data_IF_689583654659
#
_entry.id   IF_689583654659
#
_cell.length_a   1.000
_cell.length_b   1.000
_cell.length_c   1.000
_cell.angle_alpha   90.00
_cell.angle_beta   90.00
_cell.angle_gamma   90.00
#
_symmetry.space_group_name_H-M   'P 1'
#
loop_
_entity.id
_entity.type
_entity.pdbx_description
1 polymer ?
#
# COMPACT_ATOMS: atom_id res chain seq x y z
N UNK A 1 0.66 -35.08 -27.72
CA UNK A 1 0.68 -34.06 -26.61
C UNK A 1 1.17 -34.42 -24.95
N UNK A 2 2.23 -33.85 -24.70
CA UNK A 2 2.57 -34.04 -23.24
C UNK A 2 1.58 -33.82 -22.22
N UNK A 3 1.10 -34.72 -22.05
CA UNK A 3 -0.06 -34.16 -20.68
C UNK A 3 1.07 -33.23 -19.36
N UNK A 4 2.53 -33.42 -19.35
CA UNK A 4 3.18 -32.70 -18.16
C UNK A 4 3.49 -31.26 -18.41
N UNK A 5 3.13 -30.89 -19.87
CA UNK A 5 4.20 -29.29 -20.15
C UNK A 5 3.08 -28.35 -19.67
N UNK A 6 2.08 -28.77 -20.04
CA UNK A 6 0.81 -27.69 -19.75
C UNK A 6 0.57 -27.58 -18.62
N UNK A 7 0.35 -28.30 -17.00
CA UNK A 7 0.42 -27.81 -15.87
C UNK A 7 1.75 -26.87 -15.76
N UNK A 8 2.84 -27.48 -16.46
CA UNK A 8 4.29 -26.73 -15.78
C UNK A 8 4.21 -25.30 -16.41
N UNK A 9 3.67 -25.33 -17.89
CA UNK A 9 3.73 -23.61 -17.83
C UNK A 9 2.91 -22.74 -17.34
N UNK A 10 1.73 -23.22 -16.48
CA UNK A 10 0.66 -22.36 -15.83
C UNK A 10 1.09 -22.58 -14.69
N UNK A 11 1.49 -22.96 -13.65
CA UNK A 11 2.56 -22.95 -12.93
C UNK A 11 3.75 -21.94 -13.09
N UNK A 12 4.53 -21.92 -14.18
CA UNK A 12 5.93 -20.52 -14.11
C UNK A 12 5.10 -19.54 -14.36
N UNK A 13 4.03 -19.57 -14.87
CA UNK A 13 2.76 -18.70 -15.65
C UNK A 13 2.50 -17.63 -14.35
N UNK A 14 1.84 -18.66 -13.18
CA UNK A 14 1.10 -18.21 -12.30
C UNK A 14 2.18 -17.09 -11.62
N UNK A 15 3.42 -18.04 -11.57
CA UNK A 15 4.85 -17.47 -10.32
C UNK A 15 5.24 -16.40 -11.16
N UNK A 16 5.16 -16.17 -11.84
CA UNK A 16 5.85 -14.42 -13.35
C UNK A 16 4.94 -13.11 -12.87
N UNK A 17 3.31 -14.25 -12.97
CA UNK A 17 2.24 -12.94 -12.61
C UNK A 17 2.62 -12.23 -10.91
N UNK A 18 2.55 -13.28 -9.85
CA UNK A 18 2.75 -13.33 -8.71
C UNK A 18 4.15 -12.46 -8.90
N UNK A 19 4.84 -12.57 -8.86
CA UNK A 19 6.49 -11.75 -8.96
C UNK A 19 6.00 -10.61 -9.29
N UNK A 20 5.74 -10.19 -10.55
CA UNK A 20 4.97 -8.88 -11.33
C UNK A 20 4.44 -8.15 -10.30
N UNK A 21 3.42 -8.53 -10.00
CA UNK A 21 2.34 -7.95 -8.60
C UNK A 21 3.20 -7.79 -7.36
N UNK A 22 4.60 -8.70 -7.05
CA UNK A 22 5.33 -8.39 -5.66
C UNK A 22 6.14 -7.26 -6.04
N UNK A 23 6.66 -6.90 -7.35
CA UNK A 23 8.04 -6.33 -7.41
C UNK A 23 7.26 -5.03 -8.03
N UNK A 24 6.30 -4.85 -8.81
CA UNK A 24 5.73 -3.66 -9.28
C UNK A 24 4.40 -3.00 -9.29
N UNK A 25 3.40 -4.15 -8.81
CA UNK A 25 1.85 -4.20 -8.94
C UNK A 25 1.70 -2.77 -7.56
N UNK A 26 2.16 -3.40 -6.29
CA UNK A 26 1.89 -2.53 -4.66
C UNK A 26 2.79 -1.62 -4.42
N UNK A 27 2.52 -0.40 -4.45
CA UNK A 27 3.95 0.11 -4.04
C UNK A 27 3.52 0.43 -2.28
N UNK A 28 2.41 0.30 -1.70
CA UNK A 28 2.23 0.33 -0.08
C UNK A 28 1.64 -0.50 0.39
N UNK A 29 1.59 -2.16 -0.48
CA UNK A 29 1.25 -3.11 0.51
C UNK A 29 2.73 -3.36 1.63
N UNK A 30 3.74 -3.27 1.44
CA UNK A 30 4.65 -3.21 2.44
C UNK A 30 4.52 -2.15 3.17
N UNK A 31 4.05 -1.20 3.17
CA UNK A 31 4.43 -0.24 4.34
C UNK A 31 3.30 0.19 5.41
N UNK A 32 2.10 -1.10 5.23
CA UNK A 32 0.88 -1.64 6.08
C UNK A 32 1.22 -2.49 6.63
N UNK A 33 0.76 -2.71 7.83
CA UNK A 33 0.30 -4.07 8.42
C UNK A 33 -0.52 -5.04 8.09
N UNK A 34 -0.13 -5.94 7.71
CA UNK A 34 -0.49 -7.17 6.74
C UNK A 34 -0.88 -8.32 7.47
N UNK A 35 -2.42 -9.07 7.24
CA UNK A 35 -2.77 -10.17 7.65
C UNK A 35 -2.84 -11.26 6.30
N UNK A 36 -2.60 -11.90 5.89
CA UNK A 36 -2.86 -13.04 5.38
C UNK A 36 -3.56 -14.29 5.14
N UNK A 37 -4.04 -14.71 4.44
CA UNK A 37 -5.09 -16.16 4.17
C UNK A 37 -6.50 -15.80 5.05
N UNK A 38 -7.09 -14.93 4.86
CA UNK A 38 -8.19 -14.64 6.20
C UNK A 38 -9.38 -15.36 5.21
N UNK A 39 -9.53 -16.20 6.62
CA UNK A 39 -11.26 -17.24 6.23
C UNK A 39 -12.32 -16.61 6.80
N UNK A 40 -13.30 -16.09 5.73
CA UNK A 40 -14.37 -15.27 5.98
C UNK A 40 -14.10 -13.67 5.30
N UNK A 41 -15.52 -13.18 5.72
CA UNK A 41 -15.74 -11.73 4.77
C UNK A 41 -15.19 -10.53 5.83
N UNK A 42 -14.35 -10.89 7.15
CA UNK A 42 -13.71 -9.69 7.67
C UNK A 42 -12.36 -10.03 8.32
N UNK A 43 -11.56 -9.44 9.22
CA UNK A 43 -10.75 -9.39 10.02
C UNK A 43 -10.59 -8.44 10.81
N UNK A 44 -10.10 -9.20 12.48
CA UNK A 44 -10.18 -7.69 13.32
C UNK A 44 -8.78 -7.20 13.36
N UNK A 45 -8.26 -6.20 13.32
CA UNK A 45 -7.43 -5.87 13.79
C UNK A 45 -7.18 -4.91 14.87
N UNK A 46 -6.33 -5.42 16.22
CA UNK A 46 -6.16 -4.47 17.48
C UNK A 46 -5.73 -3.46 17.67
N UNK A 47 -6.21 -2.52 18.14
CA UNK A 47 -5.73 -1.12 18.74
C UNK A 47 -5.85 -1.23 20.03
N UNK A 48 -3.98 -1.27 20.34
CA UNK A 48 -3.27 -1.07 21.74
C UNK A 48 -3.39 0.15 22.02
N UNK A 49 -4.06 0.25 23.02
CA UNK A 49 -3.90 1.45 24.18
C UNK A 49 -2.10 1.78 24.72
N UNK A 50 -2.31 2.77 24.78
CA UNK A 50 -0.54 3.25 25.78
C UNK A 50 -1.13 2.94 27.23
N UNK A 51 -0.09 2.05 27.51
CA UNK A 51 0.14 1.59 29.19
C UNK A 51 1.47 2.89 29.87
N UNK A 52 0.26 2.89 30.77
CA UNK A 52 1.50 3.74 32.35
C UNK A 52 1.91 2.92 33.25
N UNK A 53 3.54 3.09 32.87
CA UNK A 53 4.38 1.83 34.02
C UNK A 53 4.09 2.40 35.33
N UNK A 54 3.66 1.62 36.76
CA UNK A 54 3.97 1.81 37.87
C UNK A 54 4.88 1.26 38.66
N UNK A 55 5.51 2.32 39.89
CA UNK A 55 6.36 1.27 40.62
C UNK A 55 5.40 0.83 41.72
N UNK A 56 6.29 -0.39 42.64
CA UNK A 56 6.07 -0.93 43.41
C UNK A 56 7.01 -0.93 45.02
N UNK A 57 6.33 -0.98 45.99
CA UNK A 57 7.16 -0.91 46.93
C UNK A 57 8.16 -2.27 46.99
N UNK A 58 8.76 -2.40 48.21
CA UNK A 58 10.07 -3.87 48.36
C UNK A 58 8.93 -4.65 48.66
N UNK A 59 8.96 -5.99 48.08
CA UNK A 59 8.13 -6.80 48.06
C UNK A 59 6.11 -6.90 47.97
N UNK A 60 6.46 -5.88 47.66
CA UNK A 60 4.92 -5.59 47.09
C UNK A 60 4.40 -6.27 45.95
N UNK A 61 2.74 -6.11 45.58
CA UNK A 61 2.39 -7.31 44.52
C UNK A 61 2.50 -5.63 43.40
N UNK A 62 3.06 -6.52 42.49
CA UNK A 62 2.93 -5.39 41.09
C UNK A 62 1.89 -4.85 40.38
N UNK A 63 1.02 -3.73 40.71
CA UNK A 63 0.24 -3.27 39.83
C UNK A 63 0.14 -3.78 38.31
N UNK A 64 -1.37 -3.78 37.83
CA UNK A 64 -1.56 -4.19 36.59
C UNK A 64 -1.84 -3.13 35.99
N UNK A 65 -1.84 -3.53 34.51
CA UNK A 65 -1.35 -2.14 33.67
C UNK A 65 -2.52 -1.51 32.96
N UNK A 66 -3.71 -2.81 32.87
CA UNK A 66 -4.70 -2.86 32.18
C UNK A 66 -5.18 -2.18 30.73
N UNK A 67 -4.29 -2.68 30.02
CA UNK A 67 -4.17 -1.88 28.66
C UNK A 67 -5.56 -2.23 27.87
N UNK A 68 -6.24 -0.95 27.27
CA UNK A 68 -6.95 -0.60 26.96
C UNK A 68 -6.81 -1.83 25.07
N UNK A 69 -7.86 -2.59 24.70
CA UNK A 69 -7.62 -2.97 23.61
C UNK A 69 -8.91 -3.36 22.44
N UNK A 70 -9.09 -2.07 21.82
CA UNK A 70 -10.32 -1.80 20.75
C UNK A 70 -9.99 -2.40 19.29
N UNK A 71 -10.83 -3.60 19.08
CA UNK A 71 -10.74 -4.32 17.79
C UNK A 71 -11.66 -3.45 16.93
N UNK A 72 -10.74 -2.96 15.40
CA UNK A 72 -10.92 -2.59 14.35
C UNK A 72 -11.35 -3.38 13.48
N UNK A 73 -12.47 -3.40 12.67
CA UNK A 73 -13.43 -4.43 11.67
C UNK A 73 -12.75 -4.21 10.30
N UNK A 74 -12.05 -4.53 9.56
CA UNK A 74 -11.56 -4.76 8.18
C UNK A 74 -12.22 -5.73 7.21
N UNK A 75 -13.16 -5.37 6.62
CA UNK A 75 -13.95 -6.18 5.59
C UNK A 75 -13.13 -6.59 4.29
N UNK A 76 -13.33 -7.36 3.89
CA UNK A 76 -12.79 -8.07 2.18
C UNK A 76 -13.74 -7.92 1.39
N UNK A 77 -12.94 -7.87 -0.01
CA UNK A 77 -13.96 -7.60 -0.65
C UNK A 77 -13.17 -8.15 -2.37
N UNK A 78 -14.35 -8.42 -3.49
CA UNK A 78 -13.33 -9.15 -4.49
C UNK A 78 -12.60 -8.51 -5.85
N UNK A 79 -12.07 -8.83 -6.24
CA UNK A 79 -11.03 -7.59 -7.23
C UNK A 79 -11.42 -8.56 -8.31
N UNK A 80 -11.16 -7.87 -9.94
CA UNK A 80 -11.57 -9.11 -10.81
C UNK A 80 -10.75 -8.34 -11.99
N UNK A 81 -9.71 -8.85 -12.26
CA UNK A 81 -9.11 -8.11 -13.84
C UNK A 81 -8.79 -8.99 -15.27
N UNK A 82 -10.68 -9.45 -15.59
CA UNK A 82 -10.41 -10.10 -16.88
C UNK A 82 -10.85 -9.47 -18.15
N UNK A 83 -10.11 -10.21 -19.36
CA UNK A 83 -9.88 -9.70 -20.32
C UNK A 83 -9.92 -11.55 -21.51
N UNK A 84 -10.28 -11.16 -22.50
CA UNK A 84 -10.90 -11.62 -23.48
C UNK A 84 -9.33 -12.00 -25.07
N UNK A 85 -8.46 -13.12 -24.88
CA UNK A 85 -7.69 -12.93 -26.23
C UNK A 85 -8.43 -14.14 -27.42
N UNK A 86 -8.76 -13.81 -28.54
CA UNK A 86 -8.95 -14.25 -29.50
C UNK A 86 -8.23 -15.38 -30.23
N UNK A 87 -8.29 -16.53 -30.69
CA UNK A 87 -7.27 -17.03 -31.46
C UNK A 87 -6.35 -16.83 -32.48
N UNK A 88 -7.52 -16.07 -33.04
CA UNK A 88 -7.04 -15.92 -34.57
C UNK A 88 -6.61 -14.81 -34.62
N UNK A 89 -6.34 -13.78 -33.64
CA UNK A 89 -5.96 -12.35 -33.56
C UNK A 89 -4.47 -12.67 -33.28
N UNK A 90 -4.18 -13.66 -31.50
CA UNK A 90 -3.61 -14.37 -31.07
C UNK A 90 -2.38 -14.75 -32.14
N UNK A 91 -2.55 -15.86 -33.91
CA UNK A 91 -2.17 -15.93 -34.42
C UNK A 91 -1.51 -14.80 -35.66
N UNK A 92 -2.28 -13.82 -35.63
CA UNK A 92 -2.01 -12.54 -36.19
C UNK A 92 -0.62 -11.79 -35.53
N UNK A 93 -0.16 -12.03 -34.10
CA UNK A 93 0.78 -11.40 -33.39
C UNK A 93 1.93 -11.93 -33.04
N UNK A 94 3.18 -11.85 -33.24
CA UNK A 94 4.05 -12.42 -33.06
C UNK A 94 4.64 -11.85 -31.53
N UNK A 95 3.58 -12.06 -30.39
CA UNK A 95 4.10 -12.04 -29.38
C UNK A 95 2.94 -12.90 -28.59
N UNK A 96 3.78 -13.22 -27.48
CA UNK A 96 2.55 -14.12 -26.14
C UNK A 96 0.99 -12.89 -25.96
N UNK A 97 0.18 -12.62 -26.14
CA UNK A 97 -0.68 -11.92 -26.01
C UNK A 97 -1.04 -11.93 -24.69
N UNK A 98 -1.29 -13.31 -24.33
CA UNK A 98 -2.11 -13.74 -23.01
C UNK A 98 -0.73 -13.54 -21.87
N UNK A 99 0.17 -13.45 -22.12
CA UNK A 99 1.18 -13.17 -21.00
C UNK A 99 1.28 -11.79 -20.86
N UNK A 100 0.80 -10.76 -21.84
CA UNK A 100 0.90 -9.42 -21.63
C UNK A 100 -0.53 -8.96 -20.90
N UNK A 101 -1.48 -9.76 -21.49
CA UNK A 101 -2.70 -9.31 -20.96
C UNK A 101 -2.63 -9.77 -19.01
N UNK A 102 -2.02 -11.01 -19.04
CA UNK A 102 -2.30 -11.48 -17.74
C UNK A 102 -0.89 -10.38 -16.76
N UNK A 103 -0.11 -9.91 -17.21
CA UNK A 103 0.79 -8.75 -16.70
C UNK A 103 0.17 -7.66 -16.80
N UNK A 104 -0.49 -7.29 -17.04
CA UNK A 104 -1.06 -6.02 -17.32
C UNK A 104 -2.50 -5.87 -16.13
N UNK A 105 -3.23 -6.78 -16.23
CA UNK A 105 -4.53 -7.69 -14.79
C UNK A 105 -3.58 -7.40 -13.23
N UNK A 106 -2.31 -8.27 -13.55
CA UNK A 106 -1.59 -8.12 -12.49
C UNK A 106 -1.32 -6.60 -11.59
N UNK A 107 -0.81 -5.83 -12.40
CA UNK A 107 -0.65 -3.94 -12.50
C UNK A 107 -2.04 -3.49 -12.47
N UNK A 108 -3.20 -3.62 -12.84
CA UNK A 108 -4.20 -3.63 -12.28
C UNK A 108 -4.72 -3.81 -10.87
N UNK A 109 -4.34 -4.94 -10.93
CA UNK A 109 -4.50 -5.51 -8.96
C UNK A 109 -4.26 -4.67 -8.35
N UNK A 110 -2.81 -4.44 -8.47
CA UNK A 110 -1.49 -3.91 -7.86
C UNK A 110 -2.14 -2.31 -7.23
N UNK A 111 -2.25 -1.48 -7.86
CA UNK A 111 -2.59 -0.04 -8.18
C UNK A 111 -4.15 -0.40 -7.63
N UNK A 112 -5.03 -1.63 -7.72
CA UNK A 112 -6.32 -1.38 -6.65
C UNK A 112 -5.61 -1.65 -5.17
N UNK A 113 -4.87 -2.66 -4.66
CA UNK A 113 -4.24 -2.78 -3.34
C UNK A 113 -4.29 -1.08 -2.71
N UNK A 114 -2.89 -0.48 -3.67
CA UNK A 114 -2.72 0.85 -3.26
C UNK A 114 -3.82 1.59 -2.93
N UNK A 115 -4.83 1.85 -3.75
CA UNK A 115 -6.25 2.60 -3.96
C UNK A 115 -6.75 2.27 -2.30
N UNK A 116 -6.81 1.32 -2.20
CA UNK A 116 -7.68 0.88 -0.57
C UNK A 116 -7.30 1.18 0.28
N UNK A 117 -5.69 1.10 0.05
CA UNK A 117 -4.82 2.05 1.60
C UNK A 117 -5.01 3.37 1.46
N UNK A 118 -4.62 3.57 0.67
CA UNK A 118 -5.16 5.16 -0.17
C UNK A 118 -6.29 5.64 0.49
N UNK A 119 -7.55 5.21 -0.09
CA UNK A 119 -8.74 5.44 0.66
C UNK A 119 -9.14 5.20 1.94
N UNK A 120 -8.31 4.47 2.65
CA UNK A 120 -8.33 4.51 4.10
C UNK A 120 -7.46 5.71 4.72
N UNK A 121 -6.11 5.92 4.33
CA UNK A 121 -5.47 7.16 4.41
C UNK A 121 -6.70 8.53 4.27
N UNK A 122 -7.22 8.62 3.37
CA UNK A 122 -8.14 9.64 3.13
C UNK A 122 -8.74 10.25 4.06
N UNK A 123 -9.74 9.12 5.02
CA UNK A 123 -9.94 9.04 6.19
C UNK A 123 -9.61 10.03 7.50
N UNK A 124 -8.32 9.88 7.31
CA UNK A 124 -7.40 11.03 8.05
C UNK A 124 -8.29 11.80 8.25
N UNK A 125 -8.41 12.94 9.36
CA UNK A 125 -8.65 14.10 9.97
C UNK A 125 -7.62 15.22 10.56
N UNK A 126 -6.18 14.44 11.15
CA UNK A 126 -4.87 15.08 11.33
C UNK A 126 -4.34 16.07 9.79
N UNK A 127 -4.96 17.56 9.71
CA UNK A 127 -4.07 18.27 8.84
C UNK A 127 -3.58 18.80 9.50
N UNK A 128 -2.05 18.43 8.57
CA UNK A 128 -0.79 19.72 8.61
C UNK A 128 -1.30 20.72 7.46
N UNK A 129 -1.27 21.75 8.28
CA UNK A 129 -1.94 22.97 7.50
C UNK A 129 -2.83 22.98 6.50
N UNK A 130 -3.17 23.96 5.66
CA UNK A 130 -4.37 23.94 4.55
C UNK A 130 -4.20 23.49 3.30
N UNK A 131 -4.58 23.30 2.62
CA UNK A 131 -5.16 23.24 0.86
C UNK A 131 -4.32 24.53 0.13
N UNK A 132 -4.20 25.68 0.76
CA UNK A 132 -3.71 26.82 0.10
C UNK A 132 -2.62 27.16 -0.73
N UNK A 133 -1.15 26.14 0.00
CA UNK A 133 -0.31 26.30 -0.33
C UNK A 133 0.53 24.83 -1.13
N UNK A 134 1.21 24.71 -1.72
CA UNK A 134 2.25 23.37 -2.05
C UNK A 134 2.71 23.13 -0.75
N UNK A 135 3.69 21.73 -0.83
CA UNK A 135 4.44 21.41 -0.35
C UNK A 135 5.32 21.75 0.70
N UNK A 136 5.23 22.60 1.47
CA UNK A 136 6.35 23.54 2.02
C UNK A 136 7.18 22.53 3.07
N UNK A 137 8.32 23.33 3.33
CA UNK A 137 8.99 22.85 4.79
C UNK A 137 8.43 23.21 6.09
N UNK A 138 6.98 23.65 6.53
CA UNK A 138 6.61 24.50 7.27
C UNK A 138 5.45 23.97 7.77
N UNK A 139 4.60 22.64 6.38
CA UNK A 139 4.22 21.95 6.56
C UNK A 139 4.60 19.88 6.87
N UNK A 140 5.84 19.95 6.50
CA UNK A 140 6.44 18.62 6.68
C UNK A 140 6.93 19.05 8.30
N UNK A 141 7.64 20.17 8.82
CA UNK A 141 8.10 20.31 10.35
C UNK A 141 6.53 19.76 11.30
N UNK A 142 4.97 20.97 10.47
CA UNK A 142 4.44 20.38 11.46
C UNK A 142 3.69 19.07 11.28
N UNK A 143 3.67 18.39 10.16
CA UNK A 143 3.23 17.12 10.36
C UNK A 143 4.24 16.02 11.25
N UNK A 144 5.25 16.61 11.40
CA UNK A 144 6.32 15.60 11.85
C UNK A 144 5.84 16.18 13.58
N UNK A 145 6.07 17.35 14.23
CA UNK A 145 5.82 17.65 14.70
C UNK A 145 4.01 16.96 15.87
N UNK A 146 3.54 16.62 15.00
CA UNK A 146 1.93 16.34 15.41
C UNK A 146 2.12 14.67 15.65
N UNK A 147 3.04 14.20 14.57
CA UNK A 147 3.13 13.01 14.75
C UNK A 147 3.93 12.35 15.85
N UNK A 148 5.15 13.39 16.67
CA UNK A 148 5.78 13.62 17.61
C UNK A 148 5.07 13.62 19.11
N UNK A 149 3.92 14.42 18.66
CA UNK A 149 3.16 14.63 20.03
C UNK A 149 2.31 13.61 20.29
N UNK A 150 2.33 12.76 19.59
CA UNK A 150 0.63 11.73 19.51
C UNK A 150 1.84 10.54 19.88
N UNK A 151 3.04 10.88 20.24
CA UNK A 151 3.85 8.95 20.48
C UNK A 151 3.88 7.87 19.48
N UNK A 152 3.51 8.56 18.17
CA UNK A 152 3.86 7.66 17.52
C UNK A 152 5.35 7.17 17.75
N UNK A 153 5.41 5.68 16.86
CA UNK A 153 6.66 5.37 17.54
C UNK A 153 8.58 5.88 16.01
N UNK A 154 9.31 6.40 16.82
CA UNK A 154 10.60 6.45 15.24
C UNK A 154 11.16 5.64 15.23
N UNK A 155 11.05 4.47 14.55
CA UNK A 155 11.66 2.64 14.89
C UNK A 155 11.95 2.81 13.30
N UNK A 156 11.54 3.61 12.90
CA UNK A 156 11.97 3.32 10.71
C UNK A 156 10.84 2.80 10.06
N UNK A 157 10.17 2.36 10.76
CA UNK A 157 8.51 2.15 9.81
C UNK A 157 7.24 3.07 10.08
N UNK A 158 7.86 4.34 9.63
CA UNK A 158 7.04 5.78 9.19
C UNK A 158 7.45 5.66 7.83
N UNK A 159 6.50 5.99 7.25
CA UNK A 159 6.14 6.40 5.94
C UNK A 159 5.76 7.13 5.09
N UNK A 160 6.29 8.28 4.29
CA UNK A 160 5.90 9.75 3.83
C UNK A 160 5.49 9.36 1.89
N UNK A 161 4.10 9.74 1.45
CA UNK A 161 3.86 8.95 0.47
C UNK A 161 3.59 10.73 -0.04
N UNK A 162 4.18 10.92 -1.06
CA UNK A 162 3.52 12.43 -1.47
C UNK A 162 3.66 12.35 -3.31
N UNK A 163 2.77 13.50 -4.00
CA UNK A 163 2.46 13.36 -5.28
C UNK A 163 4.00 13.72 -5.80
N UNK A 164 3.49 13.49 -7.21
CA UNK A 164 5.25 13.78 -8.17
C UNK A 164 5.39 15.71 -8.28
N UNK A 165 4.39 16.29 -7.99
CA UNK A 165 4.33 17.70 -8.00
C UNK A 165 4.93 18.30 -6.50
N UNK A 166 4.93 17.47 -5.71
CA UNK A 166 5.55 17.60 -4.19
C UNK A 166 6.35 17.12 -3.91
N UNK A 167 6.66 16.20 -4.59
CA UNK A 167 7.88 15.93 -4.75
C UNK A 167 9.19 16.71 -5.34
N UNK A 168 8.65 17.33 -6.35
CA UNK A 168 9.57 18.50 -6.62
C UNK A 168 9.67 19.71 -5.98
N UNK A 169 8.69 19.91 -5.17
CA UNK A 169 8.27 20.70 -4.14
C UNK A 169 9.60 21.06 -3.09
N UNK A 170 9.69 19.03 -2.47
CA UNK A 170 10.59 18.63 -1.63
C UNK A 170 12.00 19.08 -2.07
N UNK A 171 12.23 18.62 -3.53
CA UNK A 171 13.63 18.77 -3.74
C UNK A 171 14.24 20.21 -3.74
N UNK A 172 13.05 20.99 -4.17
CA UNK A 172 13.31 22.84 -3.48
C UNK A 172 13.98 23.04 -2.00
N UNK A 173 13.86 22.29 -1.00
CA UNK A 173 14.00 22.40 -0.27
C UNK A 173 15.50 21.58 0.35
N UNK A 174 16.69 22.59 0.78
CA UNK A 174 18.11 21.89 0.49
C UNK A 174 18.11 20.76 1.77
N UNK A 175 17.94 20.86 2.84
CA UNK A 175 17.67 19.89 3.72
C UNK A 175 17.28 18.12 3.43
N UNK A 176 16.02 18.39 2.44
CA UNK A 176 15.78 17.09 1.33
C UNK A 176 16.57 16.94 0.61
N UNK A 177 16.64 17.69 -0.54
CA UNK A 177 17.75 17.62 -1.63
C UNK A 177 18.96 16.72 -0.80
N UNK A 178 19.56 17.27 -0.10
CA UNK A 178 20.67 16.66 0.23
C UNK A 178 20.62 15.14 1.25
N UNK A 179 19.39 14.92 1.64
CA UNK A 179 19.38 13.85 2.41
C UNK A 179 19.48 12.33 1.43
N UNK A 180 20.03 11.68 2.21
CA UNK A 180 20.17 10.26 1.65
C UNK A 180 19.40 9.23 0.60
N UNK A 181 19.94 9.40 0.02
CA UNK A 181 19.41 8.26 -1.12
C UNK A 181 19.21 7.03 -0.88
N UNK A 182 18.02 6.03 -0.94
CA UNK A 182 18.16 4.75 -0.58
C UNK A 182 18.47 3.91 -1.43
N UNK A 183 19.67 3.04 -1.70
CA UNK A 183 19.50 2.03 -2.86
C UNK A 183 18.46 0.89 -3.13
N UNK A 184 18.29 0.51 -4.55
CA UNK A 184 17.06 -0.18 -4.51
C UNK A 184 16.83 -1.62 -3.71
N UNK A 185 17.72 -2.22 -2.97
CA UNK A 185 18.43 -3.11 -2.25
C UNK A 185 17.57 -2.70 -0.90
N UNK A 186 17.84 -1.77 -0.23
CA UNK A 186 16.86 -1.34 0.89
C UNK A 186 15.38 -1.08 0.78
N UNK A 187 14.96 -0.92 -0.21
CA UNK A 187 13.62 -0.73 -0.29
C UNK A 187 12.44 -1.28 0.22
N UNK A 188 11.51 -1.35 0.80
CA UNK A 188 10.07 -2.43 0.48
C UNK A 188 9.70 -2.81 -0.88
N UNK A 189 9.85 -2.12 -2.12
CA UNK A 189 9.63 -2.44 -3.17
C UNK A 189 10.43 -1.93 -4.25
N UNK A 190 10.71 -2.52 -5.32
CA UNK A 190 11.73 -1.90 -6.15
C UNK A 190 11.72 -1.29 -7.44
N UNK A 191 12.13 0.14 -7.70
CA UNK A 191 11.85 0.65 -9.01
C UNK A 191 11.33 1.95 -8.80
N UNK A 192 11.58 2.74 -7.52
CA UNK A 192 11.09 4.07 -7.08
C UNK A 192 11.86 4.75 -6.60
N UNK A 193 12.23 6.30 -6.73
CA UNK A 193 12.85 6.81 -5.98
C UNK A 193 12.40 7.03 -4.46
N UNK A 194 13.53 6.44 -3.20
CA UNK A 194 13.18 7.40 -2.02
C UNK A 194 14.39 7.61 -1.56
N UNK A 195 13.55 8.27 0.06
CA UNK A 195 14.81 9.16 0.64
C UNK A 195 14.51 8.92 1.80
N UNK A 196 15.20 8.38 2.84
CA UNK A 196 15.45 8.74 4.59
C UNK A 196 15.43 10.40 4.89
N UNK A 197 14.41 11.16 5.20
CA UNK A 197 14.50 12.37 6.32
C UNK A 197 13.27 12.38 7.27
N UNK A 198 13.87 13.07 8.45
CA UNK A 198 13.20 13.15 9.36
C UNK A 198 12.46 11.93 9.92
N UNK A 199 13.35 11.02 10.24
CA UNK A 199 12.59 9.56 10.23
C UNK A 199 11.68 8.40 9.48
N UNK A 200 11.59 9.32 8.77
CA UNK A 200 10.22 8.30 7.80
C UNK A 200 10.78 8.09 6.08
N UNK A 201 10.47 7.23 5.59
CA UNK A 201 10.90 6.49 4.19
C UNK A 201 9.98 7.65 3.03
N UNK A 202 10.36 8.73 2.79
CA UNK A 202 9.55 9.41 1.53
C UNK A 202 9.59 9.10 0.00
N UNK A 203 8.71 8.57 -0.38
CA UNK A 203 8.16 8.18 -2.06
C UNK A 203 7.16 8.67 -2.41
N UNK A 204 7.36 9.21 -4.05
CA UNK A 204 6.51 9.72 -5.08
C UNK A 204 5.28 8.64 -5.59
N UNK A 205 4.25 8.83 -5.40
CA UNK A 205 2.96 7.78 -5.96
C UNK A 205 2.21 9.12 -6.66
N UNK A 206 2.01 8.43 -8.13
CA UNK A 206 0.91 8.78 -9.18
C UNK A 206 -1.03 8.88 -8.57
N UNK A 207 -1.02 7.59 -7.95
CA UNK A 207 -2.37 7.39 -7.46
C UNK A 207 -3.31 7.82 -6.60
N UNK A 208 -2.08 9.27 -5.68
CA UNK A 208 -3.22 10.06 -4.88
C UNK A 208 -3.96 10.69 -4.86
N UNK A 209 -4.92 10.66 -3.92
CA UNK A 209 -6.44 11.71 -4.40
C UNK A 209 -6.03 13.05 -4.62
N UNK A 210 -6.23 13.87 -5.58
CA UNK A 210 -6.69 15.12 -6.10
C UNK A 210 -8.32 15.26 -5.86
N UNK A 211 -8.46 16.62 -5.03
CA UNK A 211 -9.57 17.22 -4.56
C UNK A 211 -9.34 18.41 -5.42
N UNK A 212 -10.52 18.71 -6.46
CA UNK A 212 -10.10 20.06 -7.14
C UNK A 212 -8.21 20.09 -7.68
N UNK A 213 -7.97 21.17 -7.19
CA UNK A 213 -6.25 21.80 -7.07
C UNK A 213 -5.41 21.46 -6.15
N UNK A 214 -6.25 20.77 -5.06
CA UNK A 214 -5.81 19.90 -3.77
C UNK A 214 -5.17 18.80 -3.94
N UNK A 215 -3.76 18.01 -4.07
CA UNK A 215 -3.30 16.43 -3.59
C UNK A 215 -3.51 16.28 -1.94
N UNK A 216 -3.70 15.81 -2.31
CA UNK A 216 -3.65 14.77 -0.48
C UNK A 216 -1.96 13.63 -0.40
N UNK A 217 -1.63 14.04 0.88
CA UNK A 217 0.15 13.29 0.21
C UNK A 217 -0.37 13.21 2.07
N UNK A 218 0.58 12.36 2.58
CA UNK A 218 0.39 10.99 3.83
C UNK A 218 1.92 11.00 4.48
N UNK A 219 1.59 10.99 5.58
CA UNK A 219 2.63 10.58 6.78
C UNK A 219 2.13 9.76 7.66
N UNK A 220 2.29 8.35 8.02
CA UNK A 220 2.00 7.80 8.75
C UNK A 220 2.85 6.54 9.08
N UNK A 221 2.46 5.75 9.88
CA UNK A 221 3.32 4.76 10.77
C UNK A 221 2.89 3.07 9.97
N UNK A 222 3.33 2.22 9.78
CA UNK A 222 2.96 0.91 9.54
C UNK A 222 1.89 0.42 10.39
N UNK A 223 1.52 0.71 11.81
CA UNK A 223 0.55 -0.50 12.62
C UNK A 223 -0.89 0.57 12.29
N UNK A 224 -0.77 2.23 11.83
CA UNK A 224 -2.13 2.92 11.81
C UNK A 224 -2.79 2.45 10.78
N UNK A 225 -2.22 1.59 9.48
CA UNK A 225 -2.91 1.41 8.47
C UNK A 225 -3.23 -0.58 8.44
N UNK A 226 -4.04 -0.86 8.56
CA UNK A 226 -4.67 -2.60 8.37
C UNK A 226 -4.69 -3.03 6.82
N UNK A 227 -3.74 -4.10 6.28
CA UNK A 227 -4.47 -4.55 5.30
C UNK A 227 -4.68 -6.22 5.25
N UNK A 228 -5.89 -6.36 5.08
CA UNK A 228 -6.29 -7.75 4.94
C UNK A 228 -6.37 -8.72 3.56
N UNK A 229 -5.71 -9.26 3.24
CA UNK A 229 -5.84 -10.85 2.61
C UNK A 229 -6.41 -11.72 2.80
N UNK A 230 -7.47 -12.02 1.79
CA UNK A 230 -7.93 -13.30 2.00
C UNK A 230 -7.36 -14.36 0.93
N UNK A 231 -7.29 -13.94 -0.45
CA UNK A 231 -6.53 -14.34 -1.22
C UNK A 231 -5.90 -13.41 -1.99
N UNK A 232 -4.50 -14.00 -2.44
CA UNK A 232 -3.55 -13.06 -3.24
C UNK A 232 -3.75 -13.38 -4.49
N UNK A 233 -3.24 -12.40 -5.35
CA UNK A 233 -3.35 -12.04 -6.58
C UNK A 233 -3.38 -13.71 -7.35
N UNK A 234 -4.44 -14.30 -8.32
CA UNK A 234 -4.33 -15.73 -8.60
C UNK A 234 -4.67 -15.33 -10.38
N UNK A 235 -3.93 -15.88 -11.33
CA UNK A 235 -4.15 -15.89 -12.48
C UNK A 235 -5.25 -17.27 -13.07
N UNK A 236 -6.08 -16.95 -14.01
CA UNK A 236 -6.36 -18.19 -14.39
C UNK A 236 -6.88 -18.14 -15.66
N UNK A 237 -6.24 -19.02 -16.73
CA UNK A 237 -6.46 -18.91 -18.27
C UNK A 237 -7.57 -20.07 -18.83
N UNK A 238 -8.94 -19.71 -19.04
CA UNK A 238 -9.73 -20.97 -19.46
C UNK A 238 -9.80 -20.66 -21.02
N UNK A 239 -10.09 -21.91 -21.56
CA UNK A 239 -10.54 -21.74 -23.12
C UNK A 239 -11.91 -21.27 -23.27
N UNK A 240 -12.67 -20.52 -24.10
CA UNK A 240 -14.31 -20.71 -23.96
C UNK A 240 -14.73 -21.27 -25.62
N UNK A 241 -15.09 -22.03 -25.95
CA UNK A 241 -15.89 -22.81 -27.38
C UNK A 241 -16.35 -21.46 -27.89
N UNK A 242 -17.83 -20.98 -27.03
CA UNK A 242 -18.10 -20.57 -27.60
C UNK A 242 -18.05 -18.79 -27.93
N UNK A 243 -16.43 -18.74 -27.51
CA UNK A 243 -16.32 -17.58 -28.24
C UNK A 243 -14.90 -17.77 -29.12
N UNK A 244 -14.49 -18.98 -29.04
CA UNK A 244 -13.03 -19.31 -29.92
C UNK A 244 -11.74 -18.16 -29.22
N UNK A 245 -11.92 -17.84 -27.88
CA UNK A 245 -11.12 -17.14 -27.35
C UNK A 245 -10.57 -17.73 -26.05
N UNK A 246 -9.58 -17.42 -25.24
CA UNK A 246 -8.92 -17.35 -24.26
C UNK A 246 -9.59 -16.28 -22.76
N UNK A 247 -10.02 -16.47 -22.20
CA UNK A 247 -10.49 -15.87 -20.77
C UNK A 247 -9.08 -15.60 -19.98
N UNK A 248 -8.61 -14.56 -20.13
CA UNK A 248 -7.59 -14.34 -18.69
C UNK A 248 -7.93 -13.77 -17.75
N UNK A 249 -7.99 -14.37 -16.50
CA UNK A 249 -8.92 -13.47 -15.45
C UNK A 249 -7.92 -13.56 -14.26
N UNK A 250 -7.55 -12.14 -13.65
CA UNK A 250 -6.57 -12.49 -12.77
C UNK A 250 -8.10 -11.47 -11.48
N UNK A 251 -7.44 -12.44 -10.07
CA UNK A 251 -8.43 -11.95 -9.28
C UNK A 251 -7.70 -11.95 -8.05
N UNK A 252 -8.35 -11.26 -6.88
CA UNK A 252 -7.71 -10.89 -5.35
C UNK A 252 -9.08 -10.63 -4.90
N UNK A 253 -8.88 -11.18 -2.89
CA UNK A 253 -9.68 -10.66 -1.99
C UNK A 253 -9.00 -10.05 -1.23
N UNK A 254 -9.30 -8.34 -0.80
CA UNK A 254 -8.71 -7.70 0.12
C UNK A 254 -9.21 -6.82 0.57
N UNK A 255 -9.09 -6.59 1.58
CA UNK A 255 -9.42 -5.03 2.02
C UNK A 255 -8.70 -4.25 3.25
N UNK A 256 -8.66 -3.21 3.24
CA UNK A 256 -7.99 -1.75 4.59
C UNK A 256 -8.63 -1.42 5.05
N UNK A 257 -8.46 -1.08 6.53
CA UNK A 257 -9.22 -0.38 7.73
C UNK A 257 -7.85 0.79 8.15
N UNK A 258 -8.56 1.68 8.56
CA UNK A 258 -7.49 2.40 9.85
C UNK A 258 -7.81 1.87 11.14
N UNK A 259 -6.65 1.53 11.19
CA UNK A 259 -6.69 1.30 12.78
C UNK A 259 -6.33 2.18 14.01
N UNK A 260 -5.25 3.28 13.55
CA UNK A 260 -5.37 4.14 14.63
C UNK A 260 -5.06 5.27 13.93
N UNK A 261 -6.11 6.04 14.19
CA UNK A 261 -5.86 7.81 13.54
C UNK A 261 -4.89 8.61 13.79
N UNK A 262 -4.33 8.23 15.09
CA UNK A 262 -3.02 9.35 15.56
C UNK A 262 -1.86 9.17 14.93
N UNK A 263 -1.91 7.79 13.70
CA UNK A 263 -0.47 7.49 13.71
C UNK A 263 -0.82 7.76 11.87
N UNK A 264 -1.31 8.29 11.54
CA UNK A 264 -1.72 9.06 10.10
C UNK A 264 -1.92 10.52 10.32
N UNK A 265 -0.70 11.36 9.63
CA UNK A 265 -1.07 12.95 8.92
C UNK A 265 -1.32 13.46 7.62
N UNK A 266 -2.09 13.95 7.47
CA UNK A 266 -2.63 14.61 6.23
C UNK A 266 -1.31 16.10 5.76
N UNK A 267 -0.87 16.13 4.93
CA UNK A 267 -0.46 17.05 4.52
C UNK A 267 -0.98 17.48 3.08
N UNK A 268 -2.33 18.58 3.13
CA UNK A 268 -2.98 18.88 2.12
C UNK A 268 -2.18 19.97 1.42
N UNK A 269 -1.76 19.79 -0.37
CA UNK A 269 -1.07 20.35 -0.73
C UNK A 269 -1.67 21.00 -2.13
N UNK A 270 -1.58 22.27 -2.53
CA UNK A 270 -2.18 22.99 -3.59
C UNK A 270 -1.25 22.41 -4.98
N UNK A 271 -1.83 22.16 -6.07
CA UNK A 271 -1.36 21.43 -7.16
C UNK A 271 -2.01 22.13 -8.29
N UNK A 272 -1.92 23.33 -8.70
CA UNK A 272 -2.36 24.22 -9.61
C UNK A 272 -1.32 23.74 -10.67
#
# INVERSE_FOLDING_TARGET
>A
MSINIEPAFIKNFQSDVHLQYQRMGSKLRNTVRVKNNIIGSSTTFQKVGKGTASTKARHGKVPVMNVDHTPVECTLSDYYAGDWVDSLDELKTNINERMVVAKAGAYALGRKTDELVITQLDTSTNYAGTGADGLTKAKVLTAFEMLGAADVPDDGDRFAIVGWKQWSDLLAIPEFANADYIGDDELPWNGTQAKRWLGALWTPHSGLTKASSIRYCYWFHKTAIGHAIGSDVKTDITWHGDRAANFINNMMSQGSCLIDTSGVVSMRCLEA
#
